data_IF_948377334827
#
_entry.id   IF_948377334827
#
_cell.length_a   1.000
_cell.length_b   1.000
_cell.length_c   1.000
_cell.angle_alpha   90.00
_cell.angle_beta   90.00
_cell.angle_gamma   90.00
#
_symmetry.space_group_name_H-M   'P 1'
#
loop_
_entity.id
_entity.type
_entity.pdbx_description
1 polymer ?
#
# COMPACT_ATOMS: atom_id res chain seq x y z
N UNK A 1 3.26 18.12 -1.35
CA UNK A 1 3.73 17.09 -1.03
C UNK A 1 4.02 16.00 -2.19
N UNK A 2 4.59 14.74 -1.77
CA UNK A 2 5.04 14.26 -3.52
C UNK A 2 3.97 13.43 -3.54
N UNK A 3 3.92 12.72 -4.91
CA UNK A 3 2.81 12.07 -5.60
C UNK A 3 2.77 10.24 -5.02
N UNK A 4 1.93 9.75 -5.27
CA UNK A 4 1.81 8.43 -4.68
C UNK A 4 3.38 7.78 -5.43
N UNK A 5 3.04 7.81 -6.78
CA UNK A 5 4.42 7.44 -7.90
C UNK A 5 5.67 7.98 -7.40
N UNK A 6 5.76 8.71 -6.90
CA UNK A 6 7.28 9.61 -6.41
C UNK A 6 7.79 8.65 -5.14
N UNK A 7 6.32 8.67 -4.33
CA UNK A 7 6.99 8.03 -3.03
C UNK A 7 7.13 6.63 -3.56
N UNK A 8 6.43 5.86 -4.36
CA UNK A 8 6.51 4.20 -4.91
C UNK A 8 8.34 3.90 -5.20
N UNK A 9 8.39 4.88 -6.19
CA UNK A 9 10.08 5.26 -6.90
C UNK A 9 11.28 5.39 -5.74
N UNK A 10 11.21 6.23 -4.84
CA UNK A 10 11.72 6.16 -3.85
C UNK A 10 12.14 4.88 -3.21
N UNK A 11 11.02 4.20 -2.57
CA UNK A 11 11.22 3.24 -1.89
C UNK A 11 12.03 1.69 -3.42
N UNK A 12 11.32 1.99 -4.29
CA UNK A 12 11.87 1.04 -5.14
C UNK A 12 13.31 1.29 -5.48
N UNK A 13 13.82 2.48 -4.94
CA UNK A 13 15.25 2.76 -5.84
C UNK A 13 16.28 2.55 -4.31
N UNK A 14 15.39 2.78 -3.22
CA UNK A 14 16.43 3.02 -1.66
C UNK A 14 16.26 1.67 -0.83
N UNK A 15 17.54 0.52 -1.18
CA UNK A 15 17.23 -0.71 -0.50
C UNK A 15 17.07 -0.39 0.88
N UNK A 16 17.96 0.93 1.52
CA UNK A 16 17.75 0.92 2.83
C UNK A 16 16.64 1.28 3.54
N UNK A 17 15.42 2.05 2.54
CA UNK A 17 13.85 1.99 2.89
C UNK A 17 12.87 1.26 2.74
N UNK A 18 13.53 0.58 1.75
CA UNK A 18 12.81 -0.96 1.36
C UNK A 18 13.05 -1.90 2.82
N UNK A 19 14.02 -2.21 2.87
CA UNK A 19 14.50 -2.69 4.44
C UNK A 19 13.79 -2.33 5.83
N UNK A 20 14.08 -0.83 5.85
CA UNK A 20 12.95 -0.53 6.97
C UNK A 20 11.54 -0.37 7.23
N UNK A 21 10.84 -0.28 5.36
CA UNK A 21 9.43 -0.52 5.73
C UNK A 21 9.27 -2.12 5.78
N UNK A 22 10.26 -2.76 5.47
CA UNK A 22 10.09 -4.18 5.71
C UNK A 22 9.99 -4.79 7.53
N UNK A 23 10.52 -4.34 8.20
CA UNK A 23 11.20 -4.27 9.11
C UNK A 23 10.25 -3.75 10.33
N UNK A 24 9.81 -2.60 10.07
CA UNK A 24 8.45 -1.56 11.23
C UNK A 24 7.39 -1.89 10.03
N UNK A 25 6.19 -2.00 9.36
CA UNK A 25 5.01 -1.92 9.02
C UNK A 25 5.02 -3.38 8.13
N UNK A 26 6.50 -4.10 7.69
CA UNK A 26 5.95 -5.15 7.05
C UNK A 26 5.44 -4.82 5.31
N UNK A 27 5.72 -3.82 4.92
CA UNK A 27 5.16 -2.93 3.66
C UNK A 27 6.47 -3.40 2.61
N UNK A 28 6.17 -4.50 1.78
CA UNK A 28 7.07 -4.67 0.50
C UNK A 28 6.40 -4.99 -0.63
N UNK A 29 7.45 -3.62 -1.58
CA UNK A 29 7.05 -3.55 -3.07
C UNK A 29 6.94 -4.85 -4.05
N UNK A 30 7.55 -6.13 -3.59
CA UNK A 30 7.96 -7.28 -4.34
C UNK A 30 6.77 -7.73 -4.32
N UNK A 31 6.07 -8.12 -2.86
CA UNK A 31 4.88 -8.18 -2.48
C UNK A 31 3.64 -7.77 -2.97
N UNK A 32 3.45 -7.01 -3.89
CA UNK A 32 2.43 -6.46 -4.50
C UNK A 32 1.88 -7.35 -6.15
N UNK A 33 1.20 -8.12 -5.33
CA UNK A 33 0.19 -8.60 -6.22
C UNK A 33 -0.83 -9.67 -5.81
N UNK A 34 -1.90 -9.80 -6.74
CA UNK A 34 -2.70 -10.72 -6.84
C UNK A 34 -2.73 -11.10 -8.47
N UNK A 35 -3.32 -12.23 -8.74
CA UNK A 35 -2.91 -12.59 -9.71
C UNK A 35 -4.14 -12.05 -10.93
N UNK A 36 -5.35 -11.13 -10.16
CA UNK A 36 -6.31 -10.63 -10.83
C UNK A 36 -6.77 -9.07 -10.88
N UNK A 37 -7.22 -7.85 -11.83
CA UNK A 37 -7.63 -7.67 -11.03
C UNK A 37 -8.51 -7.55 -9.84
N UNK A 38 -8.24 -6.29 -8.91
CA UNK A 38 -9.28 -6.53 -7.54
C UNK A 38 -10.02 -5.05 -8.37
N UNK A 39 -11.86 -4.77 -7.76
CA UNK A 39 -12.33 -3.82 -7.78
C UNK A 39 -13.05 -3.45 -6.59
N UNK A 40 -13.47 -2.46 -6.23
CA UNK A 40 -14.30 -2.09 -5.28
C UNK A 40 -15.69 -2.72 -5.93
N UNK A 41 -16.49 -2.70 -4.89
CA UNK A 41 -18.11 -2.57 -5.42
C UNK A 41 -18.96 -1.10 -5.88
N UNK A 42 -18.09 -0.38 -6.30
CA UNK A 42 -18.72 0.69 -6.71
C UNK A 42 -17.92 0.59 -8.61
N UNK A 43 -17.13 -0.81 -8.59
CA UNK A 43 -16.44 -1.33 -10.01
C UNK A 43 -15.14 -0.08 -10.20
N UNK A 44 -14.97 1.05 -9.29
CA UNK A 44 -13.64 1.44 -9.38
C UNK A 44 -12.48 0.03 -9.10
N UNK A 45 -10.97 0.37 -9.76
CA UNK A 45 -10.13 -0.46 -9.79
C UNK A 45 -9.60 -0.18 -8.21
N UNK A 46 -8.68 -1.19 -7.84
CA UNK A 46 -7.89 -1.43 -6.87
C UNK A 46 -6.41 -1.69 -7.45
N UNK A 47 -5.65 -0.87 -7.43
CA UNK A 47 -3.95 -1.53 -7.65
C UNK A 47 -3.46 -1.45 -6.63
N UNK A 48 -3.02 -3.11 -6.25
CA UNK A 48 -1.88 -3.30 -5.34
C UNK A 48 -0.43 -3.07 -5.63
N UNK A 49 0.10 -2.22 -4.50
CA UNK A 49 1.33 -1.29 -4.17
C UNK A 49 2.55 -2.36 -3.21
N UNK A 50 1.89 -3.19 -2.46
CA UNK A 50 2.56 -3.61 -1.72
C UNK A 50 1.98 -4.64 -0.49
N UNK A 51 2.92 -5.86 -0.34
CA UNK A 51 1.81 -6.65 0.50
C UNK A 51 3.06 -7.43 2.12
N UNK A 52 2.36 -8.05 2.72
CA UNK A 52 3.07 -7.80 4.14
C UNK A 52 3.55 -9.47 4.14
N UNK A 53 3.90 -10.06 5.71
CA UNK A 53 4.57 -11.68 5.61
C UNK A 53 3.06 -12.08 5.33
N UNK A 54 1.81 -12.23 6.15
CA UNK A 54 1.14 -13.38 5.93
C UNK A 54 -0.17 -13.31 5.29
N UNK A 55 0.26 -12.27 4.31
CA UNK A 55 -0.76 -12.39 2.59
C UNK A 55 -1.60 -10.74 2.73
N UNK A 56 -1.48 -10.09 3.57
CA UNK A 56 -2.46 -8.83 3.65
C UNK A 56 -1.61 -7.82 2.27
N UNK A 57 -2.66 -6.79 2.02
CA UNK A 57 -2.02 -6.02 0.62
C UNK A 57 -2.68 -4.56 0.90
N UNK A 58 -1.51 -4.15 0.20
CA UNK A 58 -2.18 -2.34 0.38
C UNK A 58 -2.11 -1.98 -0.92
N UNK A 59 -3.65 -1.14 -1.26
CA UNK A 59 -3.72 -1.02 -2.61
C UNK A 59 -4.36 0.83 -2.71
N UNK A 60 -4.17 1.36 -3.93
CA UNK A 60 -4.44 2.76 -4.06
C UNK A 60 -5.67 2.57 -4.87
N UNK A 61 -6.50 3.04 -4.46
CA UNK A 61 -7.79 3.17 -4.61
C UNK A 61 -8.65 4.62 -5.49
N UNK A 62 -8.97 3.38 -6.62
CA UNK A 62 -9.57 4.36 -7.69
C UNK A 62 -8.90 4.69 -8.92
N UNK A 63 -9.20 5.42 -9.85
CA UNK A 63 -8.62 5.65 -11.24
C UNK A 63 -7.19 6.67 -11.10
N UNK A 64 -6.17 6.44 -11.82
CA UNK A 64 -5.27 7.24 -11.36
C UNK A 64 -4.90 8.52 -11.12
N UNK A 65 -4.34 9.04 -10.59
CA UNK A 65 -4.49 10.40 -9.92
C UNK A 65 -3.05 10.40 -8.89
N UNK A 66 -2.78 11.65 -8.92
CA UNK A 66 -1.01 12.41 -7.97
C UNK A 66 -1.58 11.12 -6.46
N UNK A 67 -2.72 11.10 -5.85
CA UNK A 67 -3.03 10.94 -4.52
C UNK A 67 -4.49 10.12 -4.67
N UNK A 68 -4.04 9.23 -3.97
CA UNK A 68 -5.10 8.25 -4.07
C UNK A 68 -5.29 7.40 -2.83
N UNK A 69 -6.65 7.39 -2.24
CA UNK A 69 -6.98 6.66 -0.84
C UNK A 69 -6.07 5.25 -0.57
N UNK A 70 -5.45 4.64 0.15
CA UNK A 70 -4.49 3.39 0.57
C UNK A 70 -5.97 2.92 1.50
N UNK A 71 -6.02 1.58 0.64
CA UNK A 71 -6.76 0.44 1.50
C UNK A 71 -5.71 -0.97 2.07
N UNK A 72 -6.00 -1.08 3.18
CA UNK A 72 -5.06 -2.38 3.54
C UNK A 72 -6.23 -3.68 3.54
N UNK A 73 -5.78 -4.40 2.99
CA UNK A 73 -6.87 -5.65 3.33
C UNK A 73 -5.63 -7.26 3.40
N UNK A 74 -6.14 -7.51 4.27
CA UNK A 74 -5.58 -8.87 5.47
C UNK A 74 -6.14 -9.84 4.90
N UNK A 75 -5.43 -10.74 4.88
CA UNK A 75 -5.43 -12.83 4.06
C UNK A 75 -6.82 -13.07 4.83
N UNK A 76 -7.43 -12.48 6.17
CA UNK A 76 -8.53 -13.00 6.93
C UNK A 76 -9.77 -12.25 5.91
N UNK A 77 -9.57 -11.50 5.15
CA UNK A 77 -10.77 -11.29 4.34
C UNK A 77 -11.52 -9.48 5.22
N UNK A 78 -10.45 -9.23 6.20
CA UNK A 78 -11.01 -8.13 6.52
C UNK A 78 -10.01 -6.74 6.20
N UNK A 79 -10.78 -5.77 5.61
CA UNK A 79 -10.19 -4.38 4.66
C UNK A 79 -10.81 -3.06 5.39
N UNK A 80 -9.90 -2.08 4.84
CA UNK A 80 -9.84 -0.89 5.83
C UNK A 80 -9.31 0.29 5.03
N UNK A 81 -9.75 1.24 4.51
CA UNK A 81 -8.99 2.20 4.22
C UNK A 81 -8.49 3.35 5.08
N UNK A 82 -6.58 3.10 5.72
CA UNK A 82 -5.84 3.55 6.26
C UNK A 82 -4.90 4.73 5.63
N UNK A 83 -5.78 5.53 4.51
CA UNK A 83 -4.94 6.43 4.08
C UNK A 83 -5.42 7.23 3.37
N UNK A 84 -5.49 8.60 2.92
CA UNK A 84 -6.38 9.19 2.25
C UNK A 84 -5.10 9.48 0.95
N UNK A 85 -3.97 8.53 0.96
CA UNK A 85 -2.71 9.12 0.35
C UNK A 85 -1.40 8.24 0.51
N UNK A 86 -0.64 7.54 0.17
CA UNK A 86 1.00 6.55 0.19
C UNK A 86 0.88 7.21 1.39
N UNK A 87 1.51 8.57 1.89
CA UNK A 87 2.40 9.22 2.90
C UNK A 87 1.51 9.14 3.87
N UNK A 88 0.20 9.51 4.01
CA UNK A 88 -0.55 9.15 5.56
C UNK A 88 -0.94 8.08 5.38
N UNK A 89 -0.99 7.24 4.50
CA UNK A 89 -0.80 5.46 4.96
C UNK A 89 0.60 4.69 5.78
N UNK A 90 1.93 5.25 4.95
CA UNK A 90 3.15 4.63 5.69
C UNK A 90 2.76 5.32 7.35
N UNK A 91 2.83 7.16 7.27
CA UNK A 91 2.75 7.77 8.55
C UNK A 91 1.95 6.91 9.47
N UNK A 92 0.67 6.66 9.05
CA UNK A 92 0.06 5.34 10.21
C UNK A 92 0.23 3.77 10.81
N UNK A 93 0.74 3.72 9.61
CA UNK A 93 1.24 2.00 9.44
C UNK A 93 2.55 2.20 10.20
N UNK A 94 4.01 2.98 10.19
CA UNK A 94 5.21 3.34 11.02
C UNK A 94 5.05 3.73 12.55
N UNK A 95 3.45 4.63 12.49
CA UNK A 95 3.72 5.16 13.83
C UNK A 95 2.91 4.52 14.90
N UNK A 96 1.88 3.23 14.58
CA UNK A 96 1.07 2.55 15.35
C UNK A 96 2.12 1.87 15.98
N UNK A 97 1.61 1.28 17.18
CA UNK A 97 2.51 0.24 17.84
C UNK A 97 1.67 -1.24 17.26
N UNK A 98 2.76 -2.05 16.92
CA UNK A 98 2.25 -3.20 16.83
C UNK A 98 2.05 -4.68 17.94
#
# INVERSE_FOLDING_TARGET
MRDDAEILELIRRGPEVTALLWDVCEFDLERAGYYSPVRLSSGLPLEGVAGDYTGGAFFLCGEPSPSRPVLYASSEGEAGVIGRDLAAALAVTIGLPS
#
